data_IF_985736504248
#
_entry.id   IF_985736504248
#
_cell.length_a   1.000
_cell.length_b   1.000
_cell.length_c   1.000
_cell.angle_alpha   90.00
_cell.angle_beta   90.00
_cell.angle_gamma   90.00
#
_symmetry.space_group_name_H-M   'P 1'
#
loop_
_entity.id
_entity.type
_entity.pdbx_description
1 polymer ?
#
# COMPACT_ATOMS: atom_id res chain seq x y z
N UNK A 1 -5.94 1.64 11.81
CA UNK A 1 -5.77 2.78 10.97
C UNK A 1 -6.02 2.48 9.62
N UNK A 2 -4.82 2.08 9.14
CA UNK A 2 -4.60 1.61 7.61
C UNK A 2 -6.28 1.21 7.03
N UNK A 3 -6.80 0.04 7.45
CA UNK A 3 -7.98 -0.54 7.27
C UNK A 3 -9.08 0.42 6.91
N UNK A 4 -9.25 1.49 7.60
CA UNK A 4 -10.17 2.50 8.22
C UNK A 4 -9.77 3.80 6.62
N UNK A 5 -8.31 4.13 6.50
CA UNK A 5 -8.18 4.91 5.66
C UNK A 5 -8.42 4.60 4.34
N UNK A 6 -8.08 3.20 3.89
CA UNK A 6 -8.46 2.76 2.63
C UNK A 6 -9.50 2.18 2.08
N UNK A 7 -10.64 1.66 2.96
CA UNK A 7 -11.89 1.31 2.62
C UNK A 7 -13.01 2.59 2.99
N UNK A 8 -12.31 4.23 2.99
CA UNK A 8 -12.80 5.26 3.66
C UNK A 8 -13.52 5.27 1.58
N UNK A 9 -15.00 5.46 1.75
CA UNK A 9 -16.00 5.50 0.08
C UNK A 9 -15.54 4.68 -0.73
N UNK A 10 -15.18 3.37 -0.08
CA UNK A 10 -15.34 2.29 -1.00
C UNK A 10 -16.43 1.27 -0.96
N UNK A 11 -16.95 0.05 -1.87
CA UNK A 11 -17.85 -0.56 -1.64
C UNK A 11 -17.74 -2.09 -1.26
N UNK A 12 -16.45 -2.64 -1.11
CA UNK A 12 -16.21 -3.31 -1.13
C UNK A 12 -15.01 -3.36 0.33
N UNK A 13 -14.99 -4.25 0.93
CA UNK A 13 -13.88 -4.08 2.09
C UNK A 13 -12.82 -5.31 2.09
N UNK A 14 -11.37 -3.89 1.84
CA UNK A 14 -10.31 -4.87 2.16
C UNK A 14 -9.99 -4.88 3.31
N UNK A 15 -9.52 -6.27 4.15
CA UNK A 15 -8.75 -6.47 5.09
C UNK A 15 -7.51 -5.92 5.41
N UNK A 16 -7.03 -5.86 6.53
CA UNK A 16 -5.08 -5.34 6.34
C UNK A 16 -4.80 -6.57 6.06
N UNK A 17 -4.82 -7.96 6.69
CA UNK A 17 -3.85 -8.90 6.42
C UNK A 17 -4.25 -9.46 5.45
N UNK A 18 -5.30 -9.14 4.03
CA UNK A 18 -5.86 -9.42 2.39
C UNK A 18 -4.92 -8.58 1.91
N UNK A 19 -4.57 -6.75 2.47
CA UNK A 19 -3.75 -6.38 1.26
C UNK A 19 -2.27 -6.89 1.86
N UNK A 20 -2.33 -6.89 2.99
CA UNK A 20 -0.78 -7.70 3.14
C UNK A 20 -0.47 -8.41 2.02
N UNK A 21 -1.41 -9.81 1.90
CA UNK A 21 -0.99 -10.81 0.84
C UNK A 21 -0.97 -10.33 -0.40
N UNK A 22 -1.62 -8.94 -0.46
CA UNK A 22 -1.97 -9.26 -1.87
C UNK A 22 -0.47 -7.99 -2.43
N UNK A 23 0.17 -7.17 -1.46
CA UNK A 23 1.26 -7.04 -1.61
C UNK A 23 2.58 -7.75 -1.87
N UNK A 24 2.41 -8.78 -1.07
CA UNK A 24 3.48 -9.91 -0.90
C UNK A 24 3.69 -11.09 -1.80
N UNK A 25 2.29 -11.14 -2.70
CA UNK A 25 2.24 -12.23 -3.75
C UNK A 25 2.23 -11.30 -4.68
N UNK A 26 2.56 -10.17 -4.74
CA UNK A 26 2.58 -9.43 -6.08
C UNK A 26 1.29 -9.19 -7.33
N UNK A 27 -0.30 -10.03 -6.62
CA UNK A 27 -1.18 -9.55 -6.76
C UNK A 27 -2.08 -8.14 -6.80
N UNK A 28 -2.62 -7.87 -7.79
CA UNK A 28 -3.40 -6.66 -8.14
C UNK A 28 -4.58 -7.35 -8.49
N UNK A 29 -6.27 -6.86 -7.53
CA UNK A 29 -7.38 -7.24 -8.02
C UNK A 29 -8.09 -5.40 -8.23
N UNK A 30 -8.33 -5.61 -8.95
CA UNK A 30 -9.41 -4.22 -9.70
C UNK A 30 -10.37 -4.00 -9.07
N UNK A 31 -11.38 -5.02 -8.35
CA UNK A 31 -11.56 -4.59 -7.37
C UNK A 31 -11.63 -3.53 -5.99
N UNK A 32 -10.88 -3.93 -5.71
CA UNK A 32 -10.25 -3.17 -4.66
C UNK A 32 -8.83 -2.64 -4.54
N UNK A 33 -8.99 -1.68 -5.94
CA UNK A 33 -7.91 -0.56 -6.60
C UNK A 33 -8.02 0.58 -5.83
N UNK A 34 -8.88 0.87 -5.95
CA UNK A 34 -9.12 2.24 -4.75
C UNK A 34 -8.53 2.13 -3.53
N UNK A 35 -8.46 0.99 -3.03
CA UNK A 35 -7.76 0.63 -1.74
C UNK A 35 -6.49 0.88 -1.52
N UNK A 36 -6.06 0.12 -2.38
CA UNK A 36 -4.63 -0.27 -3.51
C UNK A 36 -3.72 0.81 -3.39
N UNK A 37 -4.69 2.24 -4.47
CA UNK A 37 -3.84 3.47 -4.50
C UNK A 37 -4.41 4.06 -2.91
N UNK A 38 -5.17 4.44 -2.44
CA UNK A 38 -5.42 5.03 -0.90
C UNK A 38 -4.23 4.69 -0.14
N UNK A 39 -3.66 3.69 -0.07
CA UNK A 39 -2.43 3.01 0.66
C UNK A 39 -1.43 3.38 0.39
N UNK A 40 -1.37 4.25 -0.94
CA UNK A 40 0.01 4.91 -0.96
C UNK A 40 -0.16 6.18 -1.32
N UNK A 41 -1.34 6.69 -1.22
CA UNK A 41 -1.79 8.38 -1.49
C UNK A 41 -2.28 8.80 0.33
N UNK A 42 -3.03 8.24 0.59
CA UNK A 42 -3.63 8.83 1.51
C UNK A 42 -3.23 8.05 3.23
N UNK A 43 -2.65 7.33 3.76
CA UNK A 43 -2.02 6.40 4.33
C UNK A 43 -0.53 7.22 5.02
N UNK A 44 -0.81 7.61 6.37
CA UNK A 44 0.44 8.40 6.49
C UNK A 44 1.56 7.39 6.70
N UNK A 45 2.84 7.98 6.05
CA UNK A 45 4.14 7.04 6.02
C UNK A 45 4.32 6.57 7.61
N UNK A 46 4.24 7.02 8.47
CA UNK A 46 4.51 6.43 9.90
C UNK A 46 3.65 4.83 9.86
N UNK A 47 2.36 4.83 9.57
CA UNK A 47 1.48 3.95 9.34
C UNK A 47 1.55 3.09 8.27
N UNK A 48 1.87 3.23 7.23
CA UNK A 48 2.28 2.44 6.47
C UNK A 48 3.76 1.69 6.82
N UNK A 49 4.82 2.37 7.16
CA UNK A 49 5.98 1.88 8.17
C UNK A 49 5.42 0.82 9.16
N UNK A 50 4.45 0.99 10.15
CA UNK A 50 4.17 0.01 11.40
C UNK A 50 3.52 -1.34 10.16
N UNK A 51 2.68 -0.84 9.22
CA UNK A 51 2.01 -1.83 8.29
C UNK A 51 3.10 -3.09 7.88
N UNK A 52 4.27 -2.44 6.93
CA UNK A 52 5.33 -3.13 6.99
C UNK A 52 5.99 -3.73 8.17
N UNK A 53 6.21 -3.16 9.18
CA UNK A 53 6.69 -4.21 9.93
C UNK A 53 5.77 -5.02 10.59
N UNK A 54 4.74 -5.08 11.00
CA UNK A 54 3.73 -6.04 11.65
C UNK A 54 3.58 -6.63 9.87
N UNK A 55 3.43 -6.84 9.01
CA UNK A 55 3.69 -8.09 8.24
C UNK A 55 4.63 -8.75 7.66
N UNK A 56 6.08 -7.86 8.30
CA UNK A 56 7.14 -8.66 8.01
C UNK A 56 6.97 -8.07 5.84
N UNK A 57 6.77 -6.56 5.31
CA UNK A 57 6.85 -6.42 4.34
C UNK A 57 8.40 -5.71 4.02
N UNK A 58 9.32 -6.26 3.13
CA UNK A 58 10.46 -5.35 3.34
C UNK A 58 10.24 -3.92 2.36
N UNK A 59 11.21 -2.56 2.47
CA UNK A 59 11.01 -1.75 1.78
C UNK A 59 11.01 -1.96 -0.08
N UNK A 60 12.16 -3.20 0.11
CA UNK A 60 12.22 -3.36 -1.67
C UNK A 60 10.91 -4.03 -2.41
N UNK A 61 10.13 -5.11 -1.51
CA UNK A 61 8.87 -5.52 -1.69
C UNK A 61 7.72 -4.64 -1.72
N UNK A 62 7.63 -3.68 -1.03
CA UNK A 62 6.31 -1.92 -1.37
C UNK A 62 7.09 -1.47 -2.25
N UNK A 63 8.00 -1.23 -2.92
CA UNK A 63 8.71 -0.42 -4.00
C UNK A 63 8.50 -1.21 -4.81
N UNK A 64 8.63 -2.44 -4.73
CA UNK A 64 8.01 -3.14 -6.80
C UNK A 64 6.92 -2.97 -6.54
N UNK A 65 6.03 -2.92 -5.52
CA UNK A 65 4.39 -3.15 -5.68
C UNK A 65 4.09 -1.77 -6.01
N UNK A 66 4.74 -0.70 -5.87
CA UNK A 66 4.31 0.52 -6.24
C UNK A 66 4.80 1.09 -7.27
N UNK A 67 5.81 0.47 -7.77
CA UNK A 67 6.38 0.56 -9.36
C UNK A 67 5.74 0.20 -10.15
N UNK A 68 5.38 -0.92 -10.07
CA UNK A 68 4.36 -1.56 -10.86
C UNK A 68 2.93 -1.28 -10.95
N UNK A 69 2.45 -1.25 -10.23
CA UNK A 69 0.88 -0.95 -10.28
C UNK A 69 0.05 0.37 -9.86
N UNK A 70 1.27 1.57 -9.37
CA UNK A 70 0.40 2.64 -8.15
C UNK A 70 1.37 4.32 -9.28
N UNK A 71 2.88 3.77 -8.98
CA UNK A 71 3.57 4.87 -9.60
C UNK A 71 3.30 5.73 -10.56
N UNK A 72 2.50 5.10 -11.62
CA UNK A 72 2.55 5.58 -13.11
C UNK A 72 0.95 6.63 -13.14
N UNK A 73 0.35 6.55 -12.00
CA UNK A 73 -0.96 6.79 -11.76
C UNK A 73 -0.90 7.96 -10.96
N UNK A 74 -0.39 7.57 -9.31
CA UNK A 74 0.16 8.32 -8.28
C UNK A 74 0.99 8.62 -8.38
N UNK A 75 2.02 9.70 -7.94
CA UNK A 75 3.37 9.40 -7.65
C UNK A 75 3.65 10.20 -6.07
N UNK A 76 4.37 9.78 -5.32
CA UNK A 76 4.68 10.12 -4.00
C UNK A 76 5.99 10.24 -3.73
N UNK A 77 6.74 11.57 -3.74
CA UNK A 77 7.69 11.73 -3.54
C UNK A 77 8.46 11.22 -2.06
N UNK A 78 7.52 11.03 -0.92
CA UNK A 78 7.85 11.46 0.13
C UNK A 78 7.91 9.68 0.66
N UNK A 79 6.95 8.84 -0.21
CA UNK A 79 7.03 7.15 0.06
C UNK A 79 8.27 6.97 -0.65
N UNK A 80 8.52 7.50 -1.93
CA UNK A 80 9.84 7.36 -2.52
C UNK A 80 11.44 7.41 -2.02
N UNK A 81 11.42 8.55 -1.09
CA UNK A 81 12.24 8.81 -0.76
C UNK A 81 12.92 8.02 0.79
N UNK A 82 11.35 7.27 1.99
CA UNK A 82 11.49 6.50 2.22
C UNK A 82 11.99 4.99 2.26
N UNK A 83 11.50 4.49 0.97
CA UNK A 83 11.66 3.18 0.27
C UNK A 83 13.17 3.67 -0.31
N UNK A 84 13.70 4.78 -0.18
CA UNK A 84 15.04 4.74 -0.96
C UNK A 84 16.11 4.53 0.20
N UNK A 85 16.17 4.91 1.40
CA UNK A 85 17.13 4.83 2.03
C UNK A 85 17.13 3.48 3.12
N UNK A 86 16.25 2.76 3.05
CA UNK A 86 16.25 1.39 3.50
C UNK A 86 16.67 0.10 3.00
#
# INVERSE_FOLDING_TARGET
MVETTINAQTKHYLREEQLARMLLSMEFDEKYMVQVFNFFTDVPLQDVERFMAKYGISCSALRAYYEKYVKDYYRNPGLEEMLSVA
#
